data_IF_869659787762
#
_entry.id   IF_869659787762
#
_cell.length_a   1.000
_cell.length_b   1.000
_cell.length_c   1.000
_cell.angle_alpha   90.00
_cell.angle_beta   90.00
_cell.angle_gamma   90.00
#
_symmetry.space_group_name_H-M   'P 1'
#
loop_
_entity.id
_entity.type
_entity.pdbx_description
1 polymer ?
#
# COMPACT_ATOMS: atom_id res chain seq x y z
N UNK A 1 36.53 -31.49 -7.58
CA UNK A 1 35.03 -30.55 -7.61
C UNK A 1 34.64 -29.43 -6.66
N UNK A 2 34.77 -28.75 -7.41
CA UNK A 2 35.53 -26.94 -6.96
C UNK A 2 34.03 -25.90 -7.18
N UNK A 3 33.24 -26.08 -6.12
CA UNK A 3 32.01 -25.58 -5.81
C UNK A 3 32.46 -23.75 -5.61
N UNK A 4 32.75 -22.80 -6.89
CA UNK A 4 32.76 -21.81 -6.58
C UNK A 4 31.92 -20.89 -5.58
N UNK A 5 31.95 -19.77 -4.82
CA UNK A 5 31.59 -18.94 -4.34
C UNK A 5 30.17 -18.66 -5.29
N UNK A 6 29.73 -19.02 -4.50
CA UNK A 6 28.11 -18.02 -5.15
C UNK A 6 27.70 -16.84 -4.57
N UNK A 7 27.67 -15.86 -5.59
CA UNK A 7 28.13 -14.35 -5.63
C UNK A 7 26.50 -14.41 -4.96
N UNK A 8 26.53 -14.19 -3.48
CA UNK A 8 25.45 -13.37 -3.04
C UNK A 8 25.90 -12.02 -3.81
N UNK A 9 25.20 -11.80 -5.40
CA UNK A 9 24.98 -10.66 -5.67
C UNK A 9 23.36 -9.80 -4.92
N UNK A 10 23.20 -8.72 -4.30
CA UNK A 10 22.90 -7.78 -3.46
C UNK A 10 21.02 -8.98 -3.84
N UNK A 11 20.71 -9.18 -3.24
CA UNK A 11 18.97 -9.02 -3.52
C UNK A 11 18.17 -8.15 -3.57
N UNK A 12 17.09 -8.02 -4.60
CA UNK A 12 16.50 -6.99 -4.89
C UNK A 12 15.46 -5.96 -3.77
N UNK A 13 16.13 -6.04 -2.47
CA UNK A 13 15.70 -5.66 -1.57
C UNK A 13 16.38 -4.83 -0.81
N UNK A 14 17.11 -3.33 -1.36
CA UNK A 14 17.90 -2.69 -1.08
C UNK A 14 17.10 -1.64 -0.16
N UNK A 15 17.45 -1.72 0.89
CA UNK A 15 17.11 -0.81 2.08
C UNK A 15 16.93 0.88 1.86
N UNK A 16 17.26 1.07 0.33
CA UNK A 16 17.08 2.13 -0.50
C UNK A 16 15.68 2.59 -1.19
N UNK A 17 14.88 1.22 -1.04
CA UNK A 17 13.50 0.68 -2.00
C UNK A 17 12.85 1.13 -0.93
N UNK A 18 12.69 2.57 -0.79
CA UNK A 18 11.61 3.68 0.26
C UNK A 18 10.30 3.70 -0.78
N UNK A 19 9.56 2.62 -1.27
CA UNK A 19 8.96 2.64 -2.15
C UNK A 19 7.25 1.60 -1.86
N UNK A 20 6.28 2.80 -2.13
CA UNK A 20 5.34 1.80 -1.51
C UNK A 20 4.09 1.31 -2.51
N UNK A 21 3.61 0.36 -3.16
CA UNK A 21 3.13 -0.71 -4.31
C UNK A 21 1.33 -0.38 -3.50
N UNK A 22 0.62 0.23 -4.06
CA UNK A 22 -0.85 0.38 -3.85
C UNK A 22 -2.03 0.23 -5.04
N UNK A 23 -2.88 -0.08 -4.66
CA UNK A 23 -3.62 -0.75 -5.85
C UNK A 23 -4.53 0.07 -4.95
N UNK A 24 -5.51 1.23 -5.79
CA UNK A 24 -6.53 2.24 -5.58
C UNK A 24 -8.02 1.70 -6.39
N UNK A 25 -9.13 1.75 -5.99
CA UNK A 25 -9.99 1.46 -6.22
C UNK A 25 -11.22 2.77 -5.93
N UNK A 26 -11.71 3.47 -6.84
CA UNK A 26 -12.29 4.49 -6.71
C UNK A 26 -13.35 4.88 -8.22
N UNK A 27 -14.13 6.24 -7.80
CA UNK A 27 -14.82 7.06 -9.24
C UNK A 27 -13.19 7.51 -9.59
N UNK A 28 -13.49 7.75 -11.13
CA UNK A 28 -12.65 8.30 -11.98
C UNK A 28 -12.03 9.70 -11.35
N UNK A 29 -12.57 10.87 -10.94
CA UNK A 29 -12.93 11.85 -10.14
C UNK A 29 -11.75 11.78 -8.71
N UNK A 30 -12.32 11.13 -7.87
CA UNK A 30 -11.34 10.33 -6.99
C UNK A 30 -10.02 10.47 -7.00
N UNK A 31 -9.97 9.19 -8.32
CA UNK A 31 -8.46 8.53 -8.45
C UNK A 31 -8.00 9.95 -8.75
N UNK A 32 -8.47 10.91 -9.99
CA UNK A 32 -7.41 11.89 -10.38
C UNK A 32 -6.90 13.21 -9.22
N UNK A 33 -8.16 13.22 -8.17
CA UNK A 33 -7.65 14.14 -7.11
C UNK A 33 -6.35 13.58 -6.07
N UNK A 34 -6.17 12.55 -6.10
CA UNK A 34 -5.37 11.66 -5.58
C UNK A 34 -4.15 11.51 -5.90
N UNK A 35 -4.31 11.50 -7.70
CA UNK A 35 -2.55 11.01 -8.37
C UNK A 35 -2.33 12.64 -8.24
N UNK A 36 -3.08 13.42 -8.58
CA UNK A 36 -2.59 14.73 -8.51
C UNK A 36 -2.05 15.30 -7.44
N UNK A 37 -3.11 15.33 -6.13
CA UNK A 37 -2.50 15.48 -5.00
C UNK A 37 -1.02 14.65 -4.15
N UNK A 38 -0.76 13.31 -4.83
CA UNK A 38 0.61 12.64 -4.71
C UNK A 38 1.79 12.53 -5.51
N UNK A 39 1.20 13.27 -6.67
CA UNK A 39 1.81 13.67 -7.92
C UNK A 39 2.86 15.34 -7.41
N UNK A 40 1.79 16.16 -6.35
CA UNK A 40 2.49 17.22 -6.04
C UNK A 40 3.40 17.26 -4.84
N UNK A 41 2.85 16.05 -3.85
CA UNK A 41 3.98 15.85 -2.95
C UNK A 41 5.36 15.14 -3.26
N UNK A 42 5.17 15.26 -4.37
CA UNK A 42 6.88 14.45 -5.25
C UNK A 42 6.66 12.54 -5.00
N UNK A 43 5.73 12.36 -4.19
CA UNK A 43 5.55 11.03 -4.11
C UNK A 43 4.94 9.95 -5.12
N UNK A 44 4.68 10.47 -6.36
CA UNK A 44 4.72 9.16 -7.26
C UNK A 44 5.70 8.69 -7.94
N UNK A 45 6.32 7.82 -8.39
CA UNK A 45 7.35 7.29 -8.57
C UNK A 45 6.65 6.78 -10.26
N UNK A 46 5.60 5.87 -10.36
CA UNK A 46 4.30 5.37 -11.36
C UNK A 46 3.34 5.23 -11.01
N UNK A 47 2.74 5.21 -12.06
CA UNK A 47 1.53 5.20 -12.47
C UNK A 47 0.89 4.33 -13.69
N UNK A 48 -0.34 2.77 -13.42
CA UNK A 48 -0.88 2.39 -14.61
C UNK A 48 -2.02 2.90 -15.21
N UNK A 49 -2.01 2.32 -16.15
CA UNK A 49 -3.64 2.88 -17.03
C UNK A 49 -4.80 2.59 -15.81
N UNK A 50 -5.30 3.41 -15.87
CA UNK A 50 -7.02 2.93 -15.31
C UNK A 50 -7.54 2.36 -15.65
N UNK A 51 -8.25 1.18 -15.21
CA UNK A 51 -9.53 0.16 -15.51
C UNK A 51 -10.41 0.22 -14.99
N UNK A 52 -11.49 -0.10 -15.83
CA UNK A 52 -13.00 0.25 -15.51
C UNK A 52 -13.37 -1.00 -14.75
N UNK A 53 -14.04 -0.86 -13.83
CA UNK A 53 -14.39 -2.19 -12.98
C UNK A 53 -16.12 -2.08 -13.57
N UNK A 54 -16.81 -4.07 -13.84
CA UNK A 54 -17.58 -4.01 -14.22
C UNK A 54 -18.53 -4.37 -13.39
N UNK A 55 -20.08 -5.07 -13.56
CA UNK A 55 -20.79 -5.41 -12.88
C UNK A 55 -21.13 -4.23 -11.68
N UNK A 56 -20.89 -4.82 -10.16
CA UNK A 56 -21.67 -4.20 -9.08
C UNK A 56 -20.74 -2.87 -8.69
N UNK A 57 -19.71 -2.95 -9.71
CA UNK A 57 -18.63 -1.40 -8.98
C UNK A 57 -18.84 -0.79 -10.68
N UNK A 58 -20.05 -0.55 -11.35
CA UNK A 58 -19.96 -0.08 -12.66
C UNK A 58 -19.78 1.29 -12.34
N UNK A 59 -19.06 1.95 -13.05
CA UNK A 59 -18.61 3.56 -12.66
C UNK A 59 -17.43 3.73 -11.77
N UNK A 60 -16.93 2.60 -11.50
CA UNK A 60 -15.45 2.38 -10.12
C UNK A 60 -14.13 2.07 -11.36
N UNK A 61 -13.26 2.54 -11.04
CA UNK A 61 -11.94 1.96 -11.55
C UNK A 61 -10.78 1.83 -10.73
N UNK A 62 -10.08 1.16 -10.73
CA UNK A 62 -8.92 0.32 -10.50
C UNK A 62 -7.44 1.16 -10.98
N UNK A 63 -6.56 1.66 -9.90
CA UNK A 63 -5.69 2.27 -10.47
C UNK A 63 -4.69 1.66 -9.45
N UNK A 64 -3.03 1.32 -10.48
CA UNK A 64 -1.94 0.65 -9.86
C UNK A 64 -0.90 2.16 -9.71
N UNK A 65 -0.34 2.59 -8.36
CA UNK A 65 0.83 3.63 -8.16
C UNK A 65 2.14 2.68 -7.40
N UNK A 66 3.06 3.19 -7.67
CA UNK A 66 4.29 3.41 -7.23
C UNK A 66 4.40 4.55 -6.28
N UNK A 67 4.79 4.49 -4.97
CA UNK A 67 5.20 5.50 -4.29
C UNK A 67 6.75 5.43 -3.78
N UNK A 68 7.28 6.87 -3.70
CA UNK A 68 8.49 6.68 -2.69
C UNK A 68 8.03 7.30 -1.91
N UNK A 69 7.94 6.17 -0.41
CA UNK A 69 7.74 6.74 0.72
C UNK A 69 8.68 7.38 1.12
N UNK A 70 9.48 8.67 1.36
CA UNK A 70 10.19 9.48 2.31
C UNK A 70 9.70 8.82 3.64
N UNK A 71 10.48 8.55 4.40
CA UNK A 71 10.22 8.23 6.16
C UNK A 71 10.69 9.81 6.50
N UNK A 72 9.38 10.24 6.66
CA UNK A 72 9.38 11.56 7.51
C UNK A 72 9.62 11.05 9.03
N UNK A 73 10.59 10.60 9.67
CA UNK A 73 10.35 10.63 10.77
C UNK A 73 10.39 11.73 11.72
N UNK A 74 9.20 11.88 11.58
CA UNK A 74 8.58 12.77 13.07
C UNK A 74 7.13 11.36 13.55
N UNK A 75 7.90 10.84 15.06
CA UNK A 75 6.87 10.40 15.65
C UNK A 75 5.79 11.24 15.97
N UNK A 76 4.48 10.31 15.83
CA UNK A 76 3.32 11.51 16.48
C UNK A 76 4.13 12.02 18.03
N UNK A 77 4.01 12.56 18.80
CA UNK A 77 4.21 13.27 20.37
C UNK A 77 3.03 12.10 20.88
N UNK A 78 3.70 11.15 21.72
CA UNK A 78 3.28 9.53 22.77
C UNK A 78 1.94 10.42 23.39
N UNK A 79 0.71 10.66 23.50
CA UNK A 79 -0.20 11.30 24.11
C UNK A 79 -0.28 9.80 25.10
N UNK A 80 -0.66 10.26 25.87
CA UNK A 80 -0.87 9.06 27.28
C UNK A 80 -1.76 8.23 26.65
N UNK A 81 -1.30 7.01 26.54
CA UNK A 81 -1.70 5.26 25.81
C UNK A 81 -3.36 5.27 26.63
N UNK A 82 -4.39 5.73 25.94
CA UNK A 82 -5.71 5.36 26.34
C UNK A 82 -5.50 3.82 25.36
N UNK A 83 -5.03 2.22 26.15
CA UNK A 83 -5.21 0.73 26.52
C UNK A 83 -5.95 0.39 25.36
N UNK A 84 -5.64 0.29 24.29
CA UNK A 84 -6.35 0.15 22.88
C UNK A 84 -6.32 -1.78 22.74
N UNK A 85 -7.35 -2.01 23.51
CA UNK A 85 -7.48 -3.26 23.80
C UNK A 85 -7.61 -3.72 22.14
N UNK A 86 -6.78 -5.21 21.81
CA UNK A 86 -6.28 -5.65 21.00
C UNK A 86 -7.47 -6.77 20.82
N UNK A 87 -8.18 -6.42 19.23
CA UNK A 87 -9.53 -6.83 19.03
C UNK A 87 -8.94 -8.58 18.52
N UNK A 88 -9.16 -9.45 18.98
CA UNK A 88 -9.29 -10.81 18.82
C UNK A 88 -9.96 -11.24 17.77
N UNK A 89 -9.62 -10.86 16.39
CA UNK A 89 -10.02 -11.23 15.34
C UNK A 89 -10.25 -12.60 14.95
N UNK A 90 -9.69 -13.69 15.37
CA UNK A 90 -10.50 -15.30 15.75
C UNK A 90 -11.93 -15.11 16.27
N UNK A 91 -12.09 -14.63 17.26
CA UNK A 91 -12.96 -14.57 17.86
C UNK A 91 -14.48 -13.79 16.85
N UNK A 92 -14.07 -12.50 16.27
CA UNK A 92 -14.61 -12.01 15.58
C UNK A 92 -14.94 -12.90 14.21
N UNK A 93 -14.25 -13.71 13.79
CA UNK A 93 -14.58 -14.18 12.47
C UNK A 93 -15.42 -15.32 13.24
N UNK A 94 -15.20 -16.18 14.00
CA UNK A 94 -16.66 -17.31 14.30
C UNK A 94 -17.75 -16.35 14.59
N UNK A 95 -18.14 -15.63 14.94
CA UNK A 95 -19.36 -15.01 15.11
C UNK A 95 -20.35 -14.95 13.79
N UNK A 96 -19.09 -14.57 12.35
CA UNK A 96 -19.92 -13.92 11.38
C UNK A 96 -20.43 -15.65 10.42
N UNK A 97 -20.04 -16.45 10.69
CA UNK A 97 -20.58 -17.99 9.84
C UNK A 97 -21.71 -18.09 10.50
N UNK A 98 -22.99 -17.89 10.13
CA UNK A 98 -24.37 -18.64 10.98
C UNK A 98 -24.13 -20.38 10.42
N UNK A 99 -24.61 -20.71 11.05
CA UNK A 99 -24.93 -22.20 10.77
C UNK A 99 -25.91 -22.54 10.08
#
# INVERSE_FOLDING_TARGET
MTGGPRRDGASPRDPRLSGAEVWLTGTPAELDALTAALTAAGHLTQRSTRRALTGTDTGRCRLYLRLTVTAAAKPPARGPEQGGALIDLDAARAHRRPA
#
